data_IF_860191164214
#
_entry.id   IF_860191164214
#
_cell.length_a   1.000
_cell.length_b   1.000
_cell.length_c   1.000
_cell.angle_alpha   90.00
_cell.angle_beta   90.00
_cell.angle_gamma   90.00
#
_symmetry.space_group_name_H-M   'P 1'
#
loop_
_entity.id
_entity.type
_entity.pdbx_description
1 polymer ?
#
# COMPACT_ATOMS: atom_id res chain seq x y z
N UNK A 1 -4.17 2.84 19.48
CA UNK A 1 -4.27 2.69 18.42
C UNK A 1 -2.82 3.44 17.87
N UNK A 2 -1.87 2.93 16.88
CA UNK A 2 -1.11 3.46 16.49
C UNK A 2 -0.42 3.63 15.26
N UNK A 3 0.30 4.94 15.01
CA UNK A 3 0.54 5.19 13.35
C UNK A 3 1.61 4.49 12.94
N UNK A 4 1.35 3.93 11.64
CA UNK A 4 2.28 3.36 10.48
C UNK A 4 2.54 4.31 9.11
N UNK A 5 3.36 3.69 9.11
CA UNK A 5 3.55 4.36 7.39
C UNK A 5 3.98 2.33 6.21
N UNK A 6 2.75 3.09 5.46
CA UNK A 6 2.33 1.99 4.30
C UNK A 6 3.02 2.28 3.56
N UNK A 7 4.25 2.01 3.06
CA UNK A 7 4.53 1.50 1.25
C UNK A 7 4.30 0.16 0.63
N UNK A 8 3.47 1.14 -0.51
CA UNK A 8 3.17 -0.25 -1.91
C UNK A 8 4.21 0.55 -3.09
N UNK A 9 4.20 -0.79 -3.38
CA UNK A 9 5.41 -0.60 -5.07
C UNK A 9 3.94 -1.39 -6.01
N UNK A 10 3.05 -0.70 -7.07
CA UNK A 10 2.09 -1.36 -7.41
C UNK A 10 3.12 -1.78 -9.25
N UNK A 11 1.93 -2.63 -9.58
CA UNK A 11 2.68 -3.04 -10.95
C UNK A 11 2.50 -1.55 -12.13
N UNK A 12 4.05 -1.55 -12.67
CA UNK A 12 3.84 -0.02 -13.46
C UNK A 12 2.84 -0.04 -14.57
N UNK A 13 2.32 -0.89 -15.14
CA UNK A 13 1.73 -1.03 -16.22
C UNK A 13 -0.10 -0.95 -15.80
N UNK A 14 -0.51 -0.91 -14.51
CA UNK A 14 -1.42 -0.41 -13.92
C UNK A 14 -2.15 0.72 -14.60
N UNK A 15 -3.29 1.04 -15.31
CA UNK A 15 -4.05 2.19 -15.41
C UNK A 15 -4.74 3.14 -14.37
N UNK A 16 -4.55 4.04 -14.45
CA UNK A 16 -5.05 4.94 -13.03
C UNK A 16 -6.41 4.85 -12.35
N UNK A 17 -7.22 4.38 -13.60
CA UNK A 17 -8.42 3.71 -12.88
C UNK A 17 -8.15 2.57 -12.05
N UNK A 18 -7.91 1.86 -12.60
CA UNK A 18 -7.28 0.69 -11.70
C UNK A 18 -6.18 0.94 -10.38
N UNK A 19 -5.64 1.49 -10.77
CA UNK A 19 -4.67 2.14 -9.07
C UNK A 19 -5.70 2.47 -8.84
N UNK A 20 -6.17 3.88 -8.91
CA UNK A 20 -7.45 4.80 -7.68
C UNK A 20 -8.27 4.07 -7.36
N UNK A 21 -8.56 2.57 -7.58
CA UNK A 21 -9.20 1.58 -7.07
C UNK A 21 -8.67 0.57 -6.19
N UNK A 22 -7.26 0.20 -6.37
CA UNK A 22 -6.70 -0.46 -5.38
C UNK A 22 -6.57 0.61 -4.21
N UNK A 23 -6.17 1.95 -4.42
CA UNK A 23 -5.65 2.52 -3.59
C UNK A 23 -6.98 2.77 -2.33
N UNK A 24 -8.16 2.79 -3.14
CA UNK A 24 -9.58 3.20 -2.44
C UNK A 24 -9.64 1.74 -1.54
N UNK A 25 -9.56 0.58 -1.97
CA UNK A 25 -9.80 -1.07 -1.59
C UNK A 25 -8.88 -0.91 -0.50
N UNK A 26 -7.35 -0.62 -0.73
CA UNK A 26 -6.98 -0.45 0.27
C UNK A 26 -7.46 0.44 1.74
N UNK A 27 -7.73 1.87 1.34
CA UNK A 27 -7.55 2.81 2.34
C UNK A 27 -9.54 2.14 3.03
N UNK A 28 -10.31 1.66 2.27
CA UNK A 28 -11.64 0.89 2.55
C UNK A 28 -11.08 -0.26 3.59
N UNK A 29 -10.17 -1.37 3.35
CA UNK A 29 -10.17 -2.20 4.81
C UNK A 29 -9.28 -1.77 5.99
N UNK A 30 -8.54 -0.50 5.81
CA UNK A 30 -8.26 0.54 7.16
C UNK A 30 -9.66 1.36 7.69
N UNK A 31 -10.22 1.51 7.64
CA UNK A 31 -11.59 2.61 8.02
C UNK A 31 -12.48 1.38 8.40
N UNK A 32 -12.73 0.24 7.57
CA UNK A 32 -13.41 -1.09 8.07
C UNK A 32 -12.80 -1.77 9.19
N UNK A 33 -11.69 -1.86 10.15
CA UNK A 33 -10.45 -2.17 10.29
C UNK A 33 -10.57 -1.23 11.74
N UNK A 34 -11.22 -0.03 11.70
CA UNK A 34 -11.39 1.12 12.75
C UNK A 34 -10.24 2.03 12.97
N UNK A 35 -9.64 1.79 11.87
CA UNK A 35 -8.32 3.03 11.52
C UNK A 35 -8.90 4.46 10.78
N UNK A 36 -7.86 5.16 10.91
CA UNK A 36 -8.13 6.41 9.50
C UNK A 36 -6.69 6.23 8.52
N UNK A 37 -6.82 7.25 7.66
CA UNK A 37 -5.62 7.32 6.70
C UNK A 37 -5.93 8.84 6.71
N UNK A 38 -4.39 8.90 7.11
CA UNK A 38 -3.91 10.63 7.48
C UNK A 38 -3.77 11.41 6.46
N UNK A 39 -3.24 10.80 5.39
CA UNK A 39 -2.51 10.96 4.68
C UNK A 39 -1.99 9.90 3.00
N UNK A 40 -1.95 10.33 2.24
CA UNK A 40 -1.51 9.69 0.68
C UNK A 40 -0.54 9.91 -0.19
N UNK A 41 0.46 9.74 0.07
CA UNK A 41 1.48 10.72 -1.00
C UNK A 41 1.59 9.20 -2.38
N UNK A 42 1.16 10.02 -3.18
CA UNK A 42 1.44 9.10 -4.74
C UNK A 42 2.63 9.47 -4.96
N UNK A 43 4.08 8.55 -4.92
CA UNK A 43 5.36 9.21 -5.88
C UNK A 43 5.38 8.54 -7.32
N UNK A 44 4.55 7.75 -7.59
CA UNK A 44 4.84 7.80 -9.25
C UNK A 44 5.14 6.88 -9.51
N UNK A 45 5.66 6.20 -11.01
CA UNK A 45 6.43 5.22 -11.28
C UNK A 45 7.91 5.70 -11.18
N UNK A 46 9.02 4.74 -10.27
CA UNK A 46 10.23 5.08 -10.56
C UNK A 46 10.97 3.23 -10.68
N UNK A 47 11.89 3.52 -11.14
CA UNK A 47 13.04 2.36 -11.18
C UNK A 47 13.10 1.64 -10.09
N UNK A 48 13.30 0.06 -10.42
CA UNK A 48 13.56 -1.06 -9.38
C UNK A 48 15.29 -0.81 -9.07
N UNK A 49 16.04 -1.08 -7.80
CA UNK A 49 17.43 -1.79 -8.50
C UNK A 49 17.45 -3.17 -8.61
N UNK A 50 16.32 -3.68 -8.54
CA UNK A 50 16.39 -5.31 -9.23
C UNK A 50 15.08 -5.59 -9.33
N UNK A 51 14.83 -6.78 -10.30
CA UNK A 51 13.69 -6.92 -10.94
C UNK A 51 12.69 -7.87 -9.48
N UNK A 52 11.64 -7.23 -9.43
CA UNK A 52 10.42 -7.66 -8.47
C UNK A 52 9.32 -7.97 -9.34
N UNK A 53 8.92 -9.56 -9.15
CA UNK A 53 7.72 -10.08 -10.27
C UNK A 53 7.76 -10.06 -11.21
N UNK A 54 9.01 -9.95 -12.26
CA UNK A 54 9.51 -9.69 -13.05
C UNK A 54 9.34 -8.17 -13.69
N UNK A 55 8.79 -7.42 -12.92
CA UNK A 55 9.09 -5.77 -13.51
C UNK A 55 10.21 -5.34 -13.15
N UNK A 56 10.62 -4.37 -13.76
CA UNK A 56 12.00 -2.83 -13.42
C UNK A 56 11.99 -1.46 -12.90
N UNK A 57 10.17 -1.94 -13.05
CA UNK A 57 9.89 -0.02 -12.30
C UNK A 57 8.42 -0.38 -11.48
N UNK A 58 8.11 0.41 -10.81
CA UNK A 58 6.65 0.24 -10.37
C UNK A 58 6.29 1.80 -9.70
N UNK A 59 5.59 1.71 -9.14
CA UNK A 59 4.30 2.95 -8.89
C UNK A 59 3.99 2.85 -7.67
N UNK A 60 5.18 4.11 -6.80
CA UNK A 60 4.84 3.98 -5.50
C UNK A 60 3.96 4.65 -4.65
N UNK A 61 3.60 4.32 -3.64
CA UNK A 61 2.57 5.68 -2.66
C UNK A 61 2.67 5.01 -1.24
N UNK A 62 3.09 5.81 -0.72
CA UNK A 62 2.88 5.91 0.81
C UNK A 62 1.95 6.38 1.35
N UNK A 63 1.60 5.52 2.33
CA UNK A 63 0.40 6.05 3.19
C UNK A 63 0.29 5.98 4.69
N UNK A 64 0.15 7.00 5.58
CA UNK A 64 0.06 7.31 6.53
C UNK A 64 -1.02 7.26 7.44
N UNK A 65 -1.05 6.88 8.39
CA UNK A 65 -2.44 6.13 8.92
C UNK A 65 -2.38 5.57 10.48
N UNK A 66 -3.12 5.53 11.24
CA UNK A 66 -3.56 5.23 12.25
C UNK A 66 -4.35 3.59 12.40
N UNK A 67 -3.76 2.86 12.80
CA UNK A 67 -4.28 1.27 13.22
C UNK A 67 -4.65 0.91 14.42
N UNK A 68 -5.57 -0.16 14.52
CA UNK A 68 -5.02 -1.00 15.55
C UNK A 68 -3.84 -2.10 15.94
N UNK A 69 -3.20 -2.81 16.62
CA UNK A 69 -2.04 -3.19 16.38
C UNK A 69 -2.65 -5.06 15.86
N UNK A 70 -3.97 -5.02 16.06
CA UNK A 70 -4.32 -6.68 15.64
C UNK A 70 -4.66 -6.63 14.46
N UNK A 71 -5.38 -5.40 13.71
CA UNK A 71 -5.97 -4.99 12.35
C UNK A 71 -4.64 -4.74 11.19
N UNK A 72 -3.39 -4.83 11.90
CA UNK A 72 -2.06 -4.63 10.96
C UNK A 72 -1.81 -5.97 10.21
N UNK A 73 -1.67 -7.11 10.75
CA UNK A 73 -1.52 -8.22 10.74
C UNK A 73 -2.46 -8.90 9.27
N UNK A 74 -4.14 -8.45 9.72
CA UNK A 74 -5.13 -8.53 8.52
C UNK A 74 -4.92 -7.72 7.48
N UNK A 75 -4.31 -6.41 7.26
CA UNK A 75 -3.79 -5.40 6.16
C UNK A 75 -3.04 -6.25 5.41
N UNK A 76 -1.38 -6.43 6.44
CA UNK A 76 -0.47 -7.64 5.46
C UNK A 76 -1.08 -8.73 4.24
N UNK A 77 -1.76 -9.85 5.57
CA UNK A 77 -2.34 -10.28 4.46
C UNK A 77 -2.89 -9.87 3.68
N UNK A 78 -4.31 -9.24 3.92
CA UNK A 78 -5.00 -8.71 2.34
C UNK A 78 -4.52 -8.21 1.03
N UNK A 79 -2.76 -7.17 1.58
CA UNK A 79 -1.90 -6.52 0.41
C UNK A 79 -1.37 -7.80 -0.49
N UNK A 80 -0.71 -8.77 0.56
CA UNK A 80 0.07 -9.96 0.28
C UNK A 80 -0.73 -10.82 -0.70
N UNK A 81 -2.55 -10.82 -1.16
CA UNK A 81 -3.28 -11.29 -2.21
C UNK A 81 -3.38 -10.15 -3.09
N UNK A 82 -3.22 -9.25 -3.17
CA UNK A 82 -3.74 -8.09 -4.09
C UNK A 82 -2.26 -8.67 -5.39
N UNK A 83 -2.51 -9.16 -6.18
CA UNK A 83 -1.59 -9.51 -7.26
C UNK A 83 -0.98 -8.36 -7.87
N UNK A 84 -1.54 -6.72 -8.38
CA UNK A 84 -1.17 -5.92 -8.91
C UNK A 84 -0.01 -4.87 -7.66
N UNK A 85 -0.28 -5.38 -6.48
CA UNK A 85 0.95 -5.24 -5.11
C UNK A 85 2.06 -5.79 -5.39
N UNK A 86 3.13 -5.45 -5.97
CA UNK A 86 4.72 -6.58 -6.48
C UNK A 86 5.35 -6.29 -5.10
N UNK A 87 5.34 -5.49 -4.25
CA UNK A 87 5.72 -5.54 -2.99
C UNK A 87 5.01 -4.32 -1.70
N UNK A 88 5.67 -4.78 -0.51
CA UNK A 88 4.85 -3.43 0.57
C UNK A 88 5.60 -3.84 1.76
N UNK A 89 5.41 -2.90 2.38
CA UNK A 89 6.26 -2.53 3.90
C UNK A 89 5.70 -1.96 4.66
N UNK A 90 4.96 -2.33 5.79
CA UNK A 90 4.16 -1.70 6.63
C UNK A 90 5.48 -1.70 8.01
N UNK A 91 5.60 -0.17 8.64
CA UNK A 91 6.19 0.07 9.58
C UNK A 91 5.34 0.89 10.38
N UNK A 92 5.96 1.00 11.89
CA UNK A 92 5.07 1.81 12.94
C UNK A 92 6.02 3.39 12.70
N UNK A 93 5.50 4.34 13.28
CA UNK A 93 5.97 5.30 12.63
C UNK A 93 6.51 5.74 13.57
N UNK A 94 7.59 6.27 13.52
CA UNK A 94 7.94 7.29 14.91
C UNK A 94 8.04 8.58 15.45
#
# INVERSE_FOLDING_TARGET
MRKYELVCVIQPDLDEVAFNALLEKVKGWISESGGSVDKVDVWGRRKLAYIIKKHREGQFVLLNMTLNPSAASDLERNLRYQEPIIRHMLSVAG
#
